data_IF_330303042331
#
_entry.id   IF_330303042331
#
_cell.length_a   1.000
_cell.length_b   1.000
_cell.length_c   1.000
_cell.angle_alpha   90.00
_cell.angle_beta   90.00
_cell.angle_gamma   90.00
#
_symmetry.space_group_name_H-M   'P 1'
#
loop_
_entity.id
_entity.type
_entity.pdbx_description
1 polymer ?
#
# COMPACT_ATOMS: atom_id res chain seq x y z
N UNK A 1 22.68 8.84 15.22
CA UNK A 1 21.80 7.62 14.96
C UNK A 1 20.63 7.95 14.60
N UNK A 2 19.99 8.25 13.30
CA UNK A 2 18.65 8.83 12.93
C UNK A 2 17.95 7.96 13.35
N UNK A 3 17.82 7.33 13.35
CA UNK A 3 16.76 5.83 13.52
C UNK A 3 16.19 5.67 15.11
N UNK A 4 14.73 6.29 15.04
CA UNK A 4 13.94 5.66 16.58
C UNK A 4 13.33 3.98 16.20
N UNK A 5 13.66 3.54 17.31
CA UNK A 5 13.15 1.60 16.82
C UNK A 5 12.06 1.48 17.82
N UNK A 6 10.80 0.99 17.71
CA UNK A 6 10.07 0.63 18.72
C UNK A 6 10.50 -0.70 18.82
N UNK A 7 10.81 -1.75 19.69
CA UNK A 7 11.07 -2.67 19.78
C UNK A 7 9.42 -3.72 20.04
N UNK A 8 9.37 -5.11 19.36
CA UNK A 8 8.50 -5.55 19.74
C UNK A 8 7.14 -5.03 19.17
N UNK A 9 6.19 -5.38 17.47
CA UNK A 9 5.10 -5.20 17.44
C UNK A 9 3.91 -6.53 17.95
N UNK A 10 3.03 -5.69 18.40
CA UNK A 10 1.73 -6.85 18.78
C UNK A 10 0.96 -6.06 19.58
N UNK A 11 -0.25 -6.46 20.55
CA UNK A 11 -1.28 -5.88 20.98
C UNK A 11 -1.35 -5.51 22.26
N UNK A 12 0.20 -5.94 22.70
CA UNK A 12 0.28 -5.41 24.46
C UNK A 12 1.25 -3.73 24.07
N UNK A 13 1.67 -3.64 22.61
CA UNK A 13 2.54 -2.43 22.45
C UNK A 13 1.51 -1.59 21.35
N UNK A 14 0.09 -2.07 20.70
CA UNK A 14 -0.56 -1.19 20.33
C UNK A 14 -0.37 0.59 20.51
N UNK A 15 -0.77 0.74 21.93
CA UNK A 15 -1.55 2.11 22.75
C UNK A 15 -0.05 2.73 22.51
N UNK A 16 0.87 2.60 22.51
CA UNK A 16 2.24 3.48 22.22
C UNK A 16 2.33 3.50 20.51
N UNK A 17 2.08 2.46 20.11
CA UNK A 17 2.19 2.87 18.49
C UNK A 17 1.30 3.89 17.94
N UNK A 18 0.23 3.46 18.10
CA UNK A 18 -0.89 4.88 17.88
C UNK A 18 -0.67 6.45 18.55
N UNK A 19 0.17 6.08 19.22
CA UNK A 19 0.25 7.49 20.15
C UNK A 19 1.58 7.78 19.09
N UNK A 20 2.38 7.56 18.51
CA UNK A 20 3.04 8.36 17.25
C UNK A 20 2.48 8.35 15.92
N UNK A 21 1.47 7.59 15.21
CA UNK A 21 0.89 7.95 14.40
C UNK A 21 0.84 9.22 13.83
N UNK A 22 0.31 10.42 14.32
CA UNK A 22 -0.24 11.60 14.07
C UNK A 22 0.98 12.18 13.92
N UNK A 23 2.19 12.40 13.89
CA UNK A 23 3.15 12.84 13.90
C UNK A 23 4.47 11.86 12.66
N UNK A 24 3.63 11.36 12.19
CA UNK A 24 4.73 10.44 10.53
C UNK A 24 3.52 11.18 9.58
N UNK A 25 4.44 11.24 8.72
CA UNK A 25 4.07 11.63 7.40
C UNK A 25 4.15 10.57 6.39
N UNK A 26 4.14 9.62 6.65
CA UNK A 26 3.31 8.48 6.13
C UNK A 26 3.76 6.89 6.75
N UNK A 27 2.88 5.77 6.29
CA UNK A 27 3.42 4.87 7.53
C UNK A 27 3.51 3.35 6.10
N UNK A 28 4.59 2.72 6.44
CA UNK A 28 5.04 1.85 5.56
C UNK A 28 4.51 0.48 6.21
N UNK A 29 3.97 -0.68 6.02
CA UNK A 29 3.80 -2.01 6.81
C UNK A 29 4.43 -2.88 5.41
N UNK A 30 5.34 -4.21 6.00
CA UNK A 30 5.75 -5.34 5.14
C UNK A 30 6.34 -5.92 5.66
N UNK A 31 7.75 -5.40 5.53
CA UNK A 31 9.32 -5.94 5.44
C UNK A 31 9.15 -6.96 6.94
N UNK A 32 8.82 -8.14 7.09
CA UNK A 32 8.70 -8.50 8.47
C UNK A 32 8.36 -8.96 9.50
N UNK A 33 6.74 -8.15 9.14
CA UNK A 33 5.54 -8.28 9.38
C UNK A 33 5.42 -10.14 10.62
N UNK A 34 5.95 -10.71 9.51
CA UNK A 34 5.54 -12.16 9.72
C UNK A 34 3.86 -12.16 9.59
N UNK A 35 4.04 -13.98 10.32
CA UNK A 35 2.01 -14.20 9.85
C UNK A 35 1.48 -14.50 11.62
N UNK A 36 2.10 -13.93 12.18
CA UNK A 36 1.78 -14.58 13.81
C UNK A 36 0.83 -13.40 14.33
N UNK A 37 -0.82 -14.27 14.75
CA UNK A 37 -1.60 -13.60 15.09
C UNK A 37 -1.99 -12.53 15.94
N UNK A 38 -0.94 -12.55 16.76
CA UNK A 38 -1.22 -11.23 17.77
C UNK A 38 -0.13 -10.10 16.74
N UNK A 39 1.03 -10.27 15.96
CA UNK A 39 1.43 -9.09 15.23
C UNK A 39 0.26 -8.71 14.17
N UNK A 40 -0.33 -9.72 13.21
CA UNK A 40 -1.41 -9.29 12.57
C UNK A 40 -2.72 -8.66 13.39
N UNK A 41 -3.28 -8.90 14.03
CA UNK A 41 -4.32 -8.64 14.89
C UNK A 41 -3.88 -6.45 14.98
N UNK A 42 -2.68 -6.89 15.73
CA UNK A 42 -1.97 -5.21 16.29
C UNK A 42 -1.47 -4.44 14.99
N UNK A 43 -1.57 -5.38 13.67
CA UNK A 43 -1.23 -4.01 12.27
C UNK A 43 -2.63 -3.93 11.80
N UNK A 44 -3.73 -5.16 12.11
CA UNK A 44 -5.13 -4.40 11.64
C UNK A 44 -5.39 -3.14 12.30
N UNK A 45 -5.35 -3.14 13.79
CA UNK A 45 -5.33 -2.01 14.64
C UNK A 45 -4.82 -0.73 14.34
N UNK A 46 -3.46 -0.90 13.56
CA UNK A 46 -2.48 0.29 13.48
C UNK A 46 -3.38 0.74 12.04
N UNK A 47 -3.16 -0.02 11.28
CA UNK A 47 -4.25 0.22 9.83
C UNK A 47 -5.39 1.04 10.27
N UNK A 48 -6.06 0.59 11.00
CA UNK A 48 -7.55 0.94 10.87
C UNK A 48 -7.60 2.46 11.85
N UNK A 49 -6.46 2.73 12.63
CA UNK A 49 -6.35 3.85 13.21
C UNK A 49 -5.57 5.34 12.05
N UNK A 50 -4.55 4.36 11.13
CA UNK A 50 -3.80 5.19 10.48
C UNK A 50 -4.43 5.83 9.14
N UNK A 51 -5.95 5.00 8.85
CA UNK A 51 -6.96 5.09 7.70
C UNK A 51 -7.71 6.54 8.46
N UNK A 52 -8.18 6.44 9.99
CA UNK A 52 -8.49 7.47 10.15
C UNK A 52 -8.04 8.81 10.20
N UNK A 53 -6.93 8.80 11.01
CA UNK A 53 -6.21 10.19 10.25
C UNK A 53 -5.76 10.30 8.89
N UNK A 54 -5.98 9.83 7.85
CA UNK A 54 -5.80 9.93 6.50
C UNK A 54 -4.26 9.70 6.19
N UNK A 55 -3.28 9.25 7.15
CA UNK A 55 -2.06 8.87 7.04
C UNK A 55 -1.88 8.05 5.79
N UNK A 56 -0.87 8.64 4.64
CA UNK A 56 -0.31 8.23 3.50
C UNK A 56 0.06 6.40 4.02
N UNK A 57 0.05 5.58 3.34
CA UNK A 57 0.22 4.29 3.47
C UNK A 57 1.09 3.73 2.23
N UNK A 58 2.04 2.91 2.61
CA UNK A 58 2.77 2.06 2.04
C UNK A 58 2.38 0.33 2.20
N UNK A 59 1.81 -0.36 1.63
CA UNK A 59 1.36 -2.27 1.93
C UNK A 59 2.53 -2.98 1.06
N UNK A 60 3.20 -3.36 1.54
CA UNK A 60 4.37 -3.91 1.07
C UNK A 60 4.24 -5.68 1.14
N UNK A 61 4.76 -6.64 0.87
CA UNK A 61 4.92 -8.23 1.21
C UNK A 61 4.32 -8.67 1.97
N UNK A 62 4.56 -8.60 3.64
CA UNK A 62 3.25 -9.55 4.20
C UNK A 62 2.52 -8.58 4.55
N UNK A 63 2.38 -7.12 4.49
CA UNK A 63 0.98 -6.64 4.57
C UNK A 63 0.24 -6.78 3.54
N UNK A 64 0.80 -7.64 2.58
CA UNK A 64 -0.69 -7.38 1.06
C UNK A 64 -0.69 -8.86 1.45
N UNK A 65 -0.35 -9.44 2.25
CA UNK A 65 -1.27 -10.39 3.01
C UNK A 65 -2.18 -10.72 3.65
N UNK A 66 -2.17 -9.63 5.09
CA UNK A 66 -3.29 -8.77 5.72
C UNK A 66 -4.21 -8.36 5.21
N UNK A 67 -4.00 -7.53 3.92
CA UNK A 67 -4.91 -7.06 3.01
C UNK A 67 -6.01 -8.24 2.56
N UNK A 68 -5.14 -9.13 1.76
CA UNK A 68 -6.08 -10.62 1.53
C UNK A 68 -6.69 -11.06 2.69
N UNK A 69 -6.55 -11.29 3.74
CA UNK A 69 -7.35 -11.87 4.40
C UNK A 69 -8.47 -10.82 5.13
N UNK A 70 -8.42 -9.61 4.65
CA UNK A 70 -9.69 -8.65 5.15
C UNK A 70 -9.37 -7.66 4.09
N UNK A 71 -9.74 -7.39 3.15
CA UNK A 71 -9.87 -6.39 2.52
C UNK A 71 -10.87 -5.45 2.46
N UNK A 72 -11.75 -5.35 3.74
CA UNK A 72 -12.16 -4.18 3.92
C UNK A 72 -11.66 -2.85 4.72
N UNK A 73 -10.13 -3.39 5.12
CA UNK A 73 -9.56 -2.52 5.66
C UNK A 73 -8.90 -1.27 5.10
N UNK A 74 -9.34 -1.28 3.87
CA UNK A 74 -8.93 -0.25 2.95
C UNK A 74 -9.80 0.27 1.97
N UNK A 75 -11.34 -0.56 2.08
CA UNK A 75 -12.53 0.03 1.43
C UNK A 75 -12.75 1.28 0.95
N UNK A 76 -12.51 2.05 0.06
CA UNK A 76 -12.75 3.42 -0.41
C UNK A 76 -11.55 4.46 0.59
N UNK A 77 -10.73 4.06 1.24
CA UNK A 77 -9.37 4.74 1.39
C UNK A 77 -8.21 4.96 0.21
N UNK A 78 -8.30 6.28 -0.36
CA UNK A 78 -7.25 6.66 -1.47
C UNK A 78 -5.83 6.44 -1.05
N UNK A 79 -5.86 7.02 0.01
CA UNK A 79 -4.29 7.73 0.09
C UNK A 79 -3.33 6.29 0.64
N UNK A 80 -3.52 5.20 -0.04
CA UNK A 80 -2.35 4.03 -0.29
C UNK A 80 -1.46 3.17 -1.48
N UNK A 81 -0.71 2.90 -1.07
CA UNK A 81 0.10 2.49 -2.57
C UNK A 81 0.51 1.03 -2.18
N UNK A 82 -0.20 -0.25 -3.12
CA UNK A 82 0.46 -1.55 -2.58
C UNK A 82 1.23 -1.91 -3.52
N UNK A 83 2.49 -2.43 -3.01
CA UNK A 83 3.62 -2.90 -3.49
C UNK A 83 3.49 -4.44 -3.76
N UNK A 84 2.81 -4.99 -4.96
CA UNK A 84 2.68 -6.47 -5.01
C UNK A 84 4.15 -6.83 -5.68
N UNK A 85 4.50 -8.60 -5.54
CA UNK A 85 5.50 -8.88 -6.60
C UNK A 85 4.59 -9.37 -7.90
N UNK A 86 5.33 -10.03 -8.93
CA UNK A 86 4.98 -9.67 -10.43
C UNK A 86 3.23 -10.80 -10.05
N UNK A 87 3.56 -11.78 -9.05
CA UNK A 87 2.67 -12.99 -8.80
C UNK A 87 0.96 -12.36 -8.83
N UNK A 88 1.62 -11.18 -7.55
CA UNK A 88 0.52 -11.02 -6.78
C UNK A 88 -0.56 -9.50 -7.65
N UNK A 89 0.75 -9.02 -8.66
CA UNK A 89 0.29 -7.65 -9.25
C UNK A 89 -1.86 -8.01 -9.63
N UNK A 90 -2.03 -9.18 -10.61
CA UNK A 90 -3.03 -9.26 -11.39
C UNK A 90 -4.01 -9.50 -10.11
N UNK A 91 -4.03 -10.11 -8.93
CA UNK A 91 -5.08 -10.06 -7.97
C UNK A 91 -5.58 -8.67 -7.67
N UNK A 92 -4.59 -7.87 -7.10
CA UNK A 92 -4.56 -6.55 -6.25
C UNK A 92 -5.04 -5.24 -7.45
N UNK A 93 -4.77 -5.62 -8.80
CA UNK A 93 -5.04 -4.93 -9.46
C UNK A 93 -6.77 -4.50 -9.80
N UNK A 94 -7.45 -5.91 -9.56
CA UNK A 94 -8.91 -6.38 -9.97
C UNK A 94 -9.53 -5.89 -8.27
N UNK A 95 -8.89 -6.09 -7.35
CA UNK A 95 -9.41 -5.64 -6.10
C UNK A 95 -9.43 -4.32 -5.87
N UNK A 96 -8.41 -3.60 -6.25
CA UNK A 96 -8.52 -2.28 -6.43
C UNK A 96 -9.61 -1.86 -7.86
N UNK A 97 -9.95 -2.11 -8.70
CA UNK A 97 -10.82 -1.81 -9.65
C UNK A 97 -12.36 -2.10 -9.01
N UNK A 98 -12.50 -3.29 -8.22
CA UNK A 98 -14.00 -3.81 -8.24
C UNK A 98 -14.26 -3.69 -6.53
N UNK A 99 -13.32 -3.08 -5.84
CA UNK A 99 -13.53 -3.77 -4.18
C UNK A 99 -12.98 -2.38 -3.58
N UNK A 100 -12.02 -2.08 -3.48
CA UNK A 100 -10.80 -0.88 -3.06
C UNK A 100 -11.06 0.41 -3.27
N UNK A 101 -11.07 0.42 -4.50
CA UNK A 101 -11.76 1.69 -5.45
C UNK A 101 -10.32 2.93 -5.31
N UNK A 102 -9.90 3.54 -6.60
CA UNK A 102 -9.17 4.19 -6.32
C UNK A 102 -7.44 4.04 -5.63
N UNK A 103 -7.48 3.04 -5.21
CA UNK A 103 -6.14 2.77 -4.78
C UNK A 103 -4.60 2.52 -5.87
N UNK A 104 -3.59 3.00 -5.25
CA UNK A 104 -2.48 2.92 -6.40
C UNK A 104 -1.43 1.03 -6.03
N UNK A 105 -1.71 0.85 -7.29
CA UNK A 105 -0.71 -0.05 -7.33
C UNK A 105 0.39 0.12 -8.34
N UNK A 106 1.70 -0.64 -7.53
CA UNK A 106 2.69 -0.37 -7.86
C UNK A 106 3.58 -1.48 -8.05
N UNK A 107 3.76 -2.24 -9.79
CA UNK A 107 4.55 -3.57 -10.21
C UNK A 107 5.80 -3.13 -10.06
N UNK A 108 6.58 -3.98 -9.51
CA UNK A 108 8.04 -3.61 -9.86
C UNK A 108 8.30 -4.45 -10.94
N UNK A 109 9.55 -3.79 -11.69
CA UNK A 109 9.50 -4.28 -12.77
C UNK A 109 10.90 -3.88 -13.30
N UNK A 110 11.24 -4.49 -14.69
CA UNK A 110 12.33 -3.53 -15.30
C UNK A 110 11.82 -2.30 -16.00
N UNK A 111 11.00 -2.35 -15.81
CA UNK A 111 9.86 -1.15 -16.23
C UNK A 111 8.70 -0.81 -15.22
N UNK A 112 8.39 -0.16 -14.25
CA UNK A 112 7.83 0.01 -13.05
C UNK A 112 6.55 0.65 -14.02
N UNK A 113 5.39 -0.09 -13.07
CA UNK A 113 4.12 0.01 -13.53
C UNK A 113 3.17 0.45 -12.64
N UNK A 114 2.68 1.71 -12.76
CA UNK A 114 1.72 2.25 -11.39
C UNK A 114 0.26 2.20 -11.87
N UNK A 115 -0.78 1.39 -11.26
CA UNK A 115 -2.52 1.43 -12.04
C UNK A 115 -2.94 2.16 -10.49
N UNK A 116 -4.24 2.86 -10.58
CA UNK A 116 -5.42 2.85 -9.77
C UNK A 116 -6.37 2.12 -10.06
N UNK A 117 -6.45 1.39 -11.10
CA UNK A 117 -7.16 0.15 -11.50
C UNK A 117 -8.13 0.77 -12.09
N UNK A 118 -7.92 1.97 -13.05
CA UNK A 118 -8.52 2.89 -14.33
C UNK A 118 -7.70 2.68 -15.01
N UNK A 119 -6.69 3.24 -14.21
CA UNK A 119 -5.42 4.62 -15.42
C UNK A 119 -4.18 3.55 -15.17
N UNK A 120 -2.97 3.84 -15.63
CA UNK A 120 -1.39 3.55 -15.49
C UNK A 120 -0.76 3.68 -16.02
N UNK A 121 0.24 4.40 -15.57
CA UNK A 121 1.50 4.80 -16.29
C UNK A 121 2.74 4.03 -16.06
N UNK A 122 3.53 4.45 -16.93
CA UNK A 122 4.88 3.37 -17.09
C UNK A 122 6.19 4.33 -16.62
N UNK A 123 7.09 3.78 -15.94
CA UNK A 123 8.11 4.28 -15.35
C UNK A 123 9.57 3.84 -15.73
N UNK A 124 9.94 4.11 -16.51
CA UNK A 124 10.96 3.67 -17.32
C UNK A 124 12.37 3.91 -16.60
N UNK A 125 12.50 4.60 -15.63
CA UNK A 125 13.61 5.41 -15.01
C UNK A 125 14.35 4.27 -14.21
N UNK A 126 13.67 3.24 -13.71
CA UNK A 126 14.35 1.72 -13.10
C UNK A 126 14.70 1.64 -11.54
N UNK A 127 14.04 2.89 -11.26
CA UNK A 127 14.41 3.37 -9.61
C UNK A 127 12.86 3.83 -9.35
N UNK A 128 12.32 3.10 -8.13
CA UNK A 128 11.11 3.31 -7.95
C UNK A 128 10.85 4.77 -6.37
N UNK A 129 12.43 4.66 -6.44
CA UNK A 129 12.50 5.27 -4.67
C UNK A 129 12.06 6.91 -5.06
N UNK A 130 11.47 7.63 -6.36
CA UNK A 130 11.58 8.90 -6.93
C UNK A 130 10.09 9.27 -6.61
N UNK A 131 8.99 8.46 -6.70
CA UNK A 131 7.66 8.32 -5.93
C UNK A 131 6.71 8.79 -4.68
N UNK A 132 7.68 8.22 -3.56
CA UNK A 132 7.62 8.49 -2.49
C UNK A 132 8.57 9.67 -1.55
N UNK A 133 9.49 10.31 -2.21
CA UNK A 133 10.31 11.31 -1.67
C UNK A 133 9.97 12.71 -1.56
N UNK A 134 8.55 12.96 -2.36
CA UNK A 134 8.36 14.49 -2.66
C UNK A 134 6.86 14.60 -2.17
N UNK A 135 6.61 14.66 -0.94
CA UNK A 135 5.37 15.28 -0.56
C UNK A 135 4.57 16.29 -1.37
N UNK A 136 4.75 16.18 -2.57
CA UNK A 136 4.02 17.24 -3.44
C UNK A 136 3.68 16.26 -4.84
N UNK A 137 2.83 15.18 -4.97
CA UNK A 137 2.59 14.45 -5.97
C UNK A 137 1.43 13.70 -5.75
N UNK A 138 0.49 14.94 -5.47
CA UNK A 138 -1.01 13.75 -5.31
C UNK A 138 -1.92 15.00 -5.58
N UNK A 139 -1.53 15.23 -7.34
CA UNK A 139 -2.29 15.91 -8.42
C UNK A 139 -2.18 15.24 -9.38
N UNK A 140 -0.70 15.41 -10.32
CA UNK A 140 -0.31 15.44 -11.39
C UNK A 140 0.28 14.29 -11.96
N UNK A 141 0.00 12.98 -12.27
CA UNK A 141 0.39 12.04 -12.72
C UNK A 141 -0.36 10.61 -12.83
N UNK A 142 -1.04 10.84 -14.33
CA UNK A 142 -1.91 10.04 -14.86
C UNK A 142 -2.39 9.81 -16.13
N UNK A 143 -1.58 9.28 -16.93
CA UNK A 143 -1.84 8.61 -18.53
C UNK A 143 -2.46 7.11 -18.59
N UNK A 144 -3.10 7.12 -19.75
CA UNK A 144 -4.09 5.94 -19.49
C UNK A 144 -3.91 4.88 -20.17
N UNK A 145 -4.33 3.39 -19.48
CA UNK A 145 -4.24 1.98 -19.69
C UNK A 145 -5.03 2.42 -21.48
N UNK A 146 -4.48 1.72 -22.39
CA UNK A 146 -5.27 1.96 -23.69
C UNK A 146 -6.57 0.80 -23.42
N UNK A 147 -7.82 0.65 -24.22
CA UNK A 147 -9.15 0.11 -23.41
C UNK A 147 -8.92 -1.86 -24.04
N UNK A 148 -7.89 -2.18 -24.52
CA UNK A 148 -7.42 -3.26 -25.16
C UNK A 148 -6.59 -4.17 -23.40
N UNK A 149 -6.65 -3.80 -22.76
CA UNK A 149 -6.25 -5.06 -21.67
C UNK A 149 -7.31 -5.58 -21.12
N UNK A 150 -8.45 -4.97 -20.77
CA UNK A 150 -9.74 -5.43 -20.02
C UNK A 150 -9.76 -6.94 -21.26
N UNK A 151 -10.46 -6.74 -22.85
CA UNK A 151 -10.31 -7.50 -23.65
C UNK A 151 -9.67 -8.98 -23.76
N UNK A 152 -8.22 -9.26 -23.19
CA UNK A 152 -7.38 -10.20 -22.80
C UNK A 152 -7.70 -11.35 -21.58
N UNK A 153 -8.70 -10.40 -20.67
CA UNK A 153 -8.99 -11.56 -19.62
C UNK A 153 -10.44 -12.23 -19.61
N UNK A 154 -10.72 -12.24 -20.59
CA UNK A 154 -12.12 -12.95 -21.23
C UNK A 154 -11.61 -14.48 -21.95
#
# INVERSE_FOLDING_TARGET
PELIVHPYLGTATLGRITAVLPRLDALVLGPGLGRDPDVLSATKSIVAAATELQLPLVLDGDALYLLSTDVLLLRNYTNAILTPNTVETIYYALLVKTTLGHLTVLQKGKIDVISDGYTSTNNNMGFTVGLIQRGKLWSNLVEVFPDDVAAKAM
#
